data_IF_095708555282
#
_entry.id   IF_095708555282
#
_cell.length_a   1.000
_cell.length_b   1.000
_cell.length_c   1.000
_cell.angle_alpha   90.00
_cell.angle_beta   90.00
_cell.angle_gamma   90.00
#
_symmetry.space_group_name_H-M   'P 1'
#
loop_
_entity.id
_entity.type
_entity.pdbx_description
1 polymer ?
#
# COMPACT_ATOMS: atom_id res chain seq x y z
N UNK A 1 2.43 -7.18 -16.77
CA UNK A 1 2.93 -6.12 -15.73
C UNK A 1 2.30 -5.16 -16.79
N UNK A 2 1.84 -5.10 -18.26
CA UNK A 2 1.26 -4.11 -18.80
C UNK A 2 -0.08 -4.17 -19.33
N UNK A 3 -0.81 -4.25 -18.31
CA UNK A 3 -2.50 -4.70 -18.53
C UNK A 3 -3.17 -3.21 -18.13
N UNK A 4 -3.97 -2.62 -18.96
CA UNK A 4 -4.53 -1.09 -18.89
C UNK A 4 -5.29 -1.12 -17.40
N UNK A 5 -5.27 -1.97 -16.90
CA UNK A 5 -6.07 -2.18 -15.40
C UNK A 5 -4.95 -1.63 -14.31
N UNK A 6 -3.52 -1.81 -14.70
CA UNK A 6 -2.40 -1.32 -13.62
C UNK A 6 -2.50 0.12 -13.01
N UNK A 7 -2.50 0.93 -13.79
CA UNK A 7 -3.04 2.63 -13.41
C UNK A 7 -4.19 2.60 -13.05
N UNK A 8 -5.55 2.21 -13.02
CA UNK A 8 -6.46 1.89 -12.42
C UNK A 8 -6.66 1.18 -10.74
N UNK A 9 -6.04 -0.15 -10.94
CA UNK A 9 -5.71 -0.58 -9.54
C UNK A 9 -4.52 0.20 -8.22
N UNK A 10 -3.65 0.94 -9.23
CA UNK A 10 -2.71 1.80 -8.38
C UNK A 10 -3.15 3.08 -8.04
N UNK A 11 -4.14 3.38 -8.81
CA UNK A 11 -5.16 4.55 -8.32
C UNK A 11 -5.98 4.50 -7.01
N UNK A 12 -6.51 3.45 -7.22
CA UNK A 12 -7.42 2.43 -6.01
C UNK A 12 -6.93 2.34 -4.62
N UNK A 13 -5.36 1.32 -4.79
CA UNK A 13 -4.62 1.69 -3.69
C UNK A 13 -3.97 3.19 -3.25
N UNK A 14 -4.06 3.93 -3.59
CA UNK A 14 -3.78 5.04 -2.93
C UNK A 14 -4.87 6.00 -2.55
N UNK A 15 -5.78 5.26 -3.01
CA UNK A 15 -7.35 6.23 -2.19
C UNK A 15 -7.74 5.14 -0.84
N UNK A 16 -7.53 4.09 -1.01
CA UNK A 16 -7.37 2.76 0.32
C UNK A 16 -6.31 3.33 1.07
N UNK A 17 -5.22 3.85 0.99
CA UNK A 17 -4.27 4.64 1.96
C UNK A 17 -4.47 5.48 3.10
N UNK A 18 -5.04 6.62 1.62
CA UNK A 18 -5.57 7.46 1.83
C UNK A 18 -6.89 7.29 3.52
N UNK A 19 -8.16 6.52 2.87
CA UNK A 19 -8.92 6.70 4.21
C UNK A 19 -8.56 6.00 5.30
N UNK A 20 -7.57 4.36 4.95
CA UNK A 20 -6.78 3.98 6.40
C UNK A 20 -6.12 5.55 6.97
N UNK A 21 -5.55 5.80 6.44
CA UNK A 21 -4.31 7.43 6.95
C UNK A 21 -5.38 8.26 7.87
N UNK A 22 -6.30 8.33 7.01
CA UNK A 22 -7.16 9.68 7.59
C UNK A 22 -8.27 8.76 8.81
N UNK A 23 -8.66 7.47 9.12
CA UNK A 23 -8.70 6.80 10.26
C UNK A 23 -7.71 6.92 11.55
N UNK A 24 -6.90 6.40 11.15
CA UNK A 24 -5.75 5.72 11.89
C UNK A 24 -4.01 6.14 11.85
N UNK A 25 -3.94 7.52 10.93
CA UNK A 25 -2.64 7.85 10.66
C UNK A 25 -1.04 7.11 9.98
N UNK A 26 -0.13 6.97 10.22
CA UNK A 26 0.84 6.07 9.67
C UNK A 26 0.95 4.74 10.11
N UNK A 27 0.49 4.59 11.85
CA UNK A 27 0.27 3.19 12.30
C UNK A 27 -0.74 2.51 11.73
N UNK A 28 -1.99 3.45 11.28
CA UNK A 28 -2.72 2.49 10.19
C UNK A 28 -2.24 1.89 8.85
N UNK A 29 -0.98 2.24 8.25
CA UNK A 29 -0.92 2.27 7.38
C UNK A 29 0.61 0.91 7.54
N UNK A 30 1.33 1.58 8.27
CA UNK A 30 1.84 0.06 8.86
C UNK A 30 1.42 -1.09 9.25
N UNK A 31 0.51 -0.88 10.08
CA UNK A 31 -0.39 -2.00 10.52
C UNK A 31 -1.10 -3.14 9.19
N UNK A 32 -1.36 -1.79 8.21
CA UNK A 32 -1.97 -2.54 6.98
C UNK A 32 -1.31 -3.30 6.27
N UNK A 33 0.09 -2.89 5.96
CA UNK A 33 0.91 -2.95 5.02
C UNK A 33 1.73 -3.85 5.66
N UNK A 34 1.75 -4.31 6.53
CA UNK A 34 2.40 -5.65 7.35
C UNK A 34 1.75 -6.71 7.01
N UNK A 35 0.31 -6.57 7.55
CA UNK A 35 -0.71 -7.78 7.11
C UNK A 35 -0.35 -8.45 5.61
N UNK A 36 -0.72 -7.25 5.21
CA UNK A 36 -0.92 -7.57 3.38
C UNK A 36 0.04 -8.22 3.05
N UNK A 37 1.42 -7.83 3.47
CA UNK A 37 2.58 -8.19 3.20
C UNK A 37 3.15 -9.67 3.81
N UNK A 38 2.46 -9.86 4.76
CA UNK A 38 2.39 -11.63 5.20
C UNK A 38 1.79 -12.53 4.02
N UNK A 39 0.74 -11.91 4.14
CA UNK A 39 -0.34 -12.57 3.09
C UNK A 39 0.20 -12.65 2.01
N UNK A 40 0.42 -12.07 0.79
CA UNK A 40 0.95 -12.17 -0.24
C UNK A 40 2.10 -12.86 -0.16
N UNK A 41 3.21 -12.50 0.50
CA UNK A 41 4.64 -13.25 0.21
C UNK A 41 3.86 -14.90 1.22
N UNK A 42 3.07 -15.20 1.84
CA UNK A 42 2.56 -16.56 2.25
C UNK A 42 2.10 -17.47 1.56
N UNK A 43 0.96 -16.73 0.61
CA UNK A 43 0.14 -17.30 -0.43
C UNK A 43 0.59 -17.57 -1.49
N UNK A 44 1.09 -15.95 -1.93
CA UNK A 44 2.25 -16.79 -3.51
C UNK A 44 3.26 -16.05 -3.82
N UNK A 45 4.56 -16.38 -2.84
CA UNK A 45 5.74 -15.77 -2.55
C UNK A 45 6.23 -14.65 -3.33
N UNK A 46 5.40 -13.41 -3.13
CA UNK A 46 5.55 -12.15 -4.24
C UNK A 46 6.09 -11.00 -3.10
N UNK A 47 6.91 -10.35 -2.98
CA UNK A 47 7.07 -8.97 -2.21
C UNK A 47 6.52 -8.21 -2.65
N UNK A 48 5.94 -7.08 -1.69
CA UNK A 48 5.05 -5.93 -2.38
C UNK A 48 5.90 -4.71 -1.45
N UNK A 49 6.58 -4.54 -1.15
CA UNK A 49 7.62 -3.79 -0.59
C UNK A 49 8.04 -2.94 -1.97
N UNK A 50 7.76 -2.87 -3.86
CA UNK A 50 7.87 -1.70 -4.44
C UNK A 50 7.03 -0.85 -4.12
N UNK A 51 5.44 -1.21 -3.65
CA UNK A 51 4.19 -0.54 -3.63
C UNK A 51 4.22 0.21 -2.47
N UNK A 52 5.19 -0.02 -1.45
CA UNK A 52 5.37 1.05 -0.12
C UNK A 52 5.01 2.33 -0.95
N UNK A 53 5.72 2.92 -1.69
CA UNK A 53 5.67 4.67 -2.40
C UNK A 53 4.69 5.01 -2.69
N UNK A 54 3.73 3.96 -3.23
CA UNK A 54 2.31 4.26 -3.26
C UNK A 54 1.43 5.57 -2.60
N UNK A 55 1.95 5.06 -1.34
CA UNK A 55 1.45 6.14 -0.06
C UNK A 55 2.36 7.46 -0.10
N UNK A 56 3.40 7.31 -0.17
CA UNK A 56 3.99 8.55 -0.19
C UNK A 56 3.48 9.94 -0.46
N UNK A 57 3.58 11.01 0.92
CA UNK A 57 2.88 12.55 0.41
C UNK A 57 1.56 12.15 1.73
N UNK A 58 1.11 10.98 2.02
CA UNK A 58 0.28 11.08 2.90
C UNK A 58 0.28 11.50 4.44
N UNK A 59 1.55 11.67 4.66
CA UNK A 59 2.49 12.00 6.22
C UNK A 59 4.14 12.50 5.31
N UNK A 60 4.47 13.19 5.85
CA UNK A 60 5.81 13.49 5.94
C UNK A 60 7.17 12.51 6.99
N UNK A 61 6.58 11.61 7.64
CA UNK A 61 6.63 9.98 8.39
C UNK A 61 6.83 8.71 7.35
N UNK A 62 6.10 9.07 6.54
CA UNK A 62 6.00 7.86 5.20
C UNK A 62 6.74 8.18 4.35
N UNK A 63 8.18 7.72 3.98
CA UNK A 63 8.68 8.18 2.81
C UNK A 63 9.55 6.37 2.34
N UNK A 64 8.97 6.11 1.30
CA UNK A 64 9.63 4.86 0.99
C UNK A 64 9.73 5.02 -0.37
#
# INVERSE_FOLDING_TARGET
PDSAEVEGKKARIKEVGKELFDDGGVDALENFFFAISNRIEGEIEKDITPFKPLWNGLSDEWKY
#
